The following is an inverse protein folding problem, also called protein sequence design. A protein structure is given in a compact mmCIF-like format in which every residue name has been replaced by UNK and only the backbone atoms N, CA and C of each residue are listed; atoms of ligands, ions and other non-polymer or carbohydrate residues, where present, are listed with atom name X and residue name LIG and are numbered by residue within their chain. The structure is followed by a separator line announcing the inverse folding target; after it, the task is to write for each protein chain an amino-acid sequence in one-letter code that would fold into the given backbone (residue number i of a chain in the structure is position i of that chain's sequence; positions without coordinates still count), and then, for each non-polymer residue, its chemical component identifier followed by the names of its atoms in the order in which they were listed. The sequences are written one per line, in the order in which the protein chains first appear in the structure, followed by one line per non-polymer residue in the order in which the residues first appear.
data_IF_273085284038
#
_entry.id   IF_273085284038
#
_cell.length_a   1.000
_cell.length_b   1.000
_cell.length_c   1.000
_cell.angle_alpha   90.00
_cell.angle_beta   90.00
_cell.angle_gamma   90.00
#
_symmetry.space_group_name_H-M   'P 1'
#
loop_
_entity.id
_entity.type
_entity.pdbx_description
1 polymer ?
#
# COMPACT_ATOMS: atom_id res chain seq x y z
N UNK A 1 79.58 -8.07 9.96
CA UNK A 1 78.94 -9.29 10.88
C UNK A 1 77.21 -9.09 10.48
N UNK A 2 76.74 -9.59 9.45
CA UNK A 2 76.21 -10.86 9.38
C UNK A 2 75.19 -11.26 10.46
N UNK A 3 73.54 -11.27 10.31
CA UNK A 3 72.44 -11.94 10.04
C UNK A 3 70.87 -11.19 9.76
N UNK A 4 70.80 -11.02 8.63
CA UNK A 4 69.38 -11.89 8.17
C UNK A 4 68.42 -12.66 9.06
N UNK A 5 67.19 -12.19 8.53
CA UNK A 5 66.16 -12.54 9.70
C UNK A 5 64.83 -11.59 9.20
N UNK A 6 64.01 -11.93 7.52
CA UNK A 6 63.23 -12.41 8.00
C UNK A 6 62.06 -11.84 7.93
N UNK A 7 61.10 -11.38 7.01
CA UNK A 7 59.22 -11.16 6.96
C UNK A 7 58.98 -10.25 6.87
N UNK A 8 58.77 -9.19 6.15
CA UNK A 8 58.21 -8.31 6.16
C UNK A 8 57.40 -8.41 5.01
N UNK A 9 56.28 -9.17 4.72
CA UNK A 9 55.73 -9.53 3.61
C UNK A 9 54.34 -9.64 3.78
N UNK A 10 53.72 -8.34 3.95
CA UNK A 10 52.21 -8.34 2.93
C UNK A 10 51.34 -9.12 3.30
N UNK A 11 50.73 -8.35 4.55
CA UNK A 11 49.36 -9.02 4.60
C UNK A 11 48.36 -8.35 3.16
N UNK A 12 48.24 -9.38 2.46
CA UNK A 12 47.18 -9.19 1.29
C UNK A 12 45.93 -9.78 2.21
N UNK A 13 45.16 -8.63 2.19
CA UNK A 13 43.60 -8.71 2.74
C UNK A 13 43.29 -8.28 1.68
N UNK A 14 42.68 -9.08 0.31
CA UNK A 14 41.91 -8.36 -1.14
C UNK A 14 40.93 -7.24 0.20
N UNK A 15 41.53 -6.24 -1.12
CA UNK A 15 40.34 -5.26 -0.74
C UNK A 15 39.81 -5.15 -1.99
N UNK A 16 38.46 -6.13 -2.52
CA UNK A 16 37.74 -6.95 -2.92
C UNK A 16 36.36 -6.87 -2.21
N UNK A 17 35.89 -6.68 -1.46
CA UNK A 17 34.41 -6.78 -0.88
C UNK A 17 33.73 -5.52 -0.59
N UNK A 18 33.72 -4.37 -0.79
CA UNK A 18 33.32 -3.43 -0.48
C UNK A 18 32.89 -2.24 -1.55
N UNK A 19 33.22 -2.83 -2.94
CA UNK A 19 32.66 -2.11 -3.56
C UNK A 19 31.22 -3.28 -5.20
N UNK A 20 30.69 -4.24 -4.07
CA UNK A 20 29.93 -5.30 -4.72
C UNK A 20 28.36 -4.66 -4.58
N UNK A 21 27.91 -3.44 -4.70
CA UNK A 21 26.35 -2.71 -4.65
C UNK A 21 26.11 -2.08 -5.53
N UNK A 22 26.44 -1.97 -6.88
CA UNK A 22 26.19 -1.84 -8.07
C UNK A 22 25.27 -2.30 -9.22
N UNK A 23 25.63 -3.93 -9.32
CA UNK A 23 24.92 -4.48 -10.32
C UNK A 23 24.27 -5.73 -10.11
N UNK A 24 23.04 -5.22 -9.68
CA UNK A 24 22.31 -6.59 -9.35
C UNK A 24 20.75 -6.21 -10.39
N UNK A 25 21.38 -6.22 -11.48
CA UNK A 25 20.45 -6.31 -12.73
C UNK A 25 18.88 -6.87 -12.85
N UNK A 26 18.00 -6.34 -12.89
CA UNK A 26 17.36 -6.26 -14.20
C UNK A 26 16.79 -7.42 -14.22
N UNK A 27 15.42 -8.08 -14.47
CA UNK A 27 14.79 -8.85 -14.93
C UNK A 27 13.42 -9.47 -13.81
N UNK A 28 12.57 -8.09 -13.88
CA UNK A 28 10.76 -8.74 -13.73
C UNK A 28 10.08 -7.45 -14.77
N UNK A 29 10.81 -8.07 -16.24
CA UNK A 29 9.49 -8.60 -16.71
C UNK A 29 8.20 -8.03 -17.15
N UNK A 30 8.47 -7.51 -17.91
CA UNK A 30 7.05 -6.85 -18.19
C UNK A 30 6.45 -8.25 -18.74
N UNK A 31 4.94 -8.74 -18.76
CA UNK A 31 4.48 -9.49 -20.40
C UNK A 31 3.59 -8.58 -20.96
N UNK A 32 4.21 -8.02 -21.95
CA UNK A 32 3.26 -7.84 -23.09
C UNK A 32 3.47 -9.19 -23.46
N UNK A 33 2.34 -9.22 -24.69
CA UNK A 33 1.63 -10.08 -25.41
C UNK A 33 -0.05 -11.16 -24.69
N UNK A 34 -0.94 -10.92 -25.12
CA UNK A 34 -1.27 -10.80 -26.12
C UNK A 34 -3.06 -10.59 -26.50
N UNK A 35 -3.45 -9.65 -27.25
CA UNK A 35 -4.18 -10.38 -28.55
C UNK A 35 -6.11 -10.74 -28.12
N UNK A 36 -7.06 -9.43 -28.03
CA UNK A 36 -8.00 -10.49 -28.80
C UNK A 36 -8.97 -11.38 -27.96
N UNK A 37 -9.40 -11.18 -26.68
CA UNK A 37 -10.76 -11.39 -25.79
C UNK A 37 -11.17 -10.38 -24.20
N UNK A 38 -12.34 -10.44 -25.08
CA UNK A 38 -12.53 -10.01 -23.36
C UNK A 38 -12.54 -10.94 -22.67
N UNK A 39 -11.68 -11.57 -21.74
CA UNK A 39 -11.95 -12.18 -20.15
C UNK A 39 -11.92 -11.30 -19.14
N UNK A 40 -13.62 -11.07 -19.26
CA UNK A 40 -14.00 -10.91 -17.87
C UNK A 40 -13.24 -11.96 -16.83
N UNK A 41 -12.55 -11.66 -16.14
CA UNK A 41 -11.34 -12.02 -15.11
C UNK A 41 -12.68 -12.00 -13.84
N UNK A 42 -13.32 -12.55 -13.15
CA UNK A 42 -13.86 -11.87 -11.71
C UNK A 42 -12.94 -11.35 -11.13
N UNK A 43 -12.77 -9.96 -11.32
CA UNK A 43 -11.71 -9.22 -9.99
C UNK A 43 -11.83 -10.15 -8.73
N UNK A 44 -11.55 -11.15 -8.13
CA UNK A 44 -11.63 -11.17 -6.89
C UNK A 44 -11.28 -9.86 -5.76
N UNK A 45 -10.00 -9.57 -6.49
CA UNK A 45 -9.83 -8.19 -5.81
C UNK A 45 -10.42 -7.10 -5.51
N UNK A 46 -10.82 -6.69 -4.34
CA UNK A 46 -11.75 -5.72 -3.98
C UNK A 46 -10.66 -3.77 -4.25
N UNK A 47 -11.17 -3.13 -4.94
CA UNK A 47 -10.64 -1.73 -5.37
C UNK A 47 -9.69 -1.20 -4.05
N UNK A 48 -8.63 -0.65 -4.35
CA UNK A 48 -7.79 -0.55 -2.97
C UNK A 48 -8.35 0.43 -2.25
N UNK A 49 -8.53 0.28 -0.91
CA UNK A 49 -8.74 1.76 0.13
C UNK A 49 -7.91 3.09 -0.19
N UNK A 50 -8.91 3.48 -0.10
CA UNK A 50 -8.59 5.39 0.32
C UNK A 50 -8.81 6.24 -1.06
N UNK A 51 -8.25 7.09 -1.38
CA UNK A 51 -8.23 8.06 -3.08
C UNK A 51 -9.08 9.15 -2.75
N UNK A 52 -8.74 10.02 -3.66
CA UNK A 52 -8.89 11.53 -3.42
C UNK A 52 -11.13 11.69 -3.31
N UNK A 53 -11.73 12.14 -2.51
CA UNK A 53 -12.79 12.58 -2.41
C UNK A 53 -12.78 14.11 -2.37
N UNK A 54 -13.58 14.62 -3.19
CA UNK A 54 -14.13 16.07 -2.87
C UNK A 54 -14.59 16.46 -1.94
N UNK A 55 -13.53 17.70 -1.06
CA UNK A 55 -14.18 18.41 0.09
C UNK A 55 -16.01 18.50 -0.04
N UNK A 56 -16.22 19.41 -1.17
CA UNK A 56 -17.71 19.53 -1.20
C UNK A 56 -18.45 18.01 -1.03
N UNK A 57 -18.04 17.42 -1.47
CA UNK A 57 -18.70 16.25 -1.25
C UNK A 57 -19.01 15.58 0.12
N UNK A 58 -17.72 15.71 0.35
CA UNK A 58 -17.60 15.25 2.03
C UNK A 58 -18.38 15.63 3.02
N UNK A 59 -18.84 17.32 2.83
CA UNK A 59 -19.73 18.27 3.55
C UNK A 59 -21.26 17.69 3.31
N UNK A 60 -22.00 17.53 1.93
CA UNK A 60 -23.24 17.01 2.15
C UNK A 60 -23.36 15.55 2.35
N UNK A 61 -22.15 14.52 2.64
CA UNK A 61 -22.11 12.99 3.04
C UNK A 61 -22.80 13.04 4.44
N UNK A 62 -23.64 12.56 4.31
CA UNK A 62 -24.18 11.56 5.51
C UNK A 62 -24.32 10.05 6.18
N UNK A 63 -24.14 9.70 7.28
CA UNK A 63 -24.97 8.30 7.46
C UNK A 63 -26.00 7.30 6.60
N UNK A 64 -25.75 6.49 5.71
CA UNK A 64 -26.74 6.01 5.13
C UNK A 64 -27.78 5.56 6.06
N UNK A 65 -27.72 5.08 7.29
CA UNK A 65 -28.72 3.96 8.58
C UNK A 65 -29.33 6.02 9.01
N UNK A 66 -29.03 6.38 9.87
CA UNK A 66 -29.08 7.22 10.79
C UNK A 66 -29.19 8.81 10.23
N UNK A 67 -28.33 9.30 8.76
CA UNK A 67 -28.51 10.36 8.01
C UNK A 67 -27.62 11.82 8.90
N UNK A 68 -26.97 11.29 10.31
CA UNK A 68 -26.38 11.78 10.89
C UNK A 68 -24.65 12.02 9.98
N UNK A 69 -23.71 13.12 10.45
CA UNK A 69 -22.75 13.39 10.13
C UNK A 69 -21.51 11.85 10.16
N UNK A 70 -20.52 11.97 9.59
CA UNK A 70 -19.60 11.54 9.23
C UNK A 70 -17.81 11.73 9.44
N UNK A 71 -16.91 11.25 9.75
CA UNK A 71 -15.91 11.85 9.91
C UNK A 71 -14.67 10.63 9.05
N UNK A 72 -13.98 11.93 8.73
CA UNK A 72 -12.78 11.27 8.18
C UNK A 72 -11.59 10.42 8.64
N UNK A 73 -11.36 9.49 8.83
CA UNK A 73 -10.34 8.55 9.55
C UNK A 73 -9.86 7.92 8.72
N UNK A 74 -8.11 7.52 9.44
CA UNK A 74 -7.35 6.91 8.70
C UNK A 74 -6.84 7.15 7.21
N UNK A 75 -6.82 8.49 7.73
CA UNK A 75 -5.67 9.30 6.34
C UNK A 75 -6.70 8.77 5.22
N UNK A 76 -8.33 8.87 5.17
CA UNK A 76 -9.09 8.91 3.57
C UNK A 76 -9.18 8.24 3.65
N UNK A 77 -9.43 6.69 4.40
CA UNK A 77 -10.06 5.35 3.71
C UNK A 77 -11.00 5.37 4.60
N UNK A 78 -11.45 5.68 5.49
CA UNK A 78 -13.22 5.46 5.97
C UNK A 78 -13.88 6.57 6.20
N UNK A 79 -15.38 6.83 6.25
CA UNK A 79 -15.97 7.53 6.73
C UNK A 79 -16.79 7.28 8.38
N UNK A 80 -16.61 7.29 9.21
CA UNK A 80 -17.03 6.85 10.60
C UNK A 80 -18.27 7.44 11.05
N UNK A 81 -18.98 6.64 11.20
CA UNK A 81 -20.04 7.63 12.21
C UNK A 81 -19.60 6.87 14.18
N UNK A 82 -19.45 7.89 14.60
CA UNK A 82 -19.19 7.69 15.99
C UNK A 82 -20.48 7.51 16.93
N UNK A 83 -21.76 7.70 16.30
CA UNK A 83 -22.52 7.52 17.65
C UNK A 83 -23.20 5.64 16.81
N UNK A 84 -23.19 4.75 16.09
CA UNK A 84 -23.07 3.68 15.67
C UNK A 84 -22.01 3.16 15.83
N UNK A 85 -20.84 3.31 14.99
CA UNK A 85 -19.46 3.00 15.26
C UNK A 85 -19.35 2.22 14.00
N UNK A 86 -20.33 2.91 12.36
CA UNK A 86 -19.83 2.31 11.68
C UNK A 86 -19.28 2.60 11.04
N UNK A 87 -18.27 2.16 9.98
CA UNK A 87 -17.60 2.50 8.85
C UNK A 87 -17.59 2.40 7.32
N UNK A 88 -17.83 3.26 6.50
CA UNK A 88 -18.03 3.17 5.26
C UNK A 88 -16.85 3.23 4.46
N UNK A 89 -15.97 2.56 4.03
CA UNK A 89 -14.78 2.05 3.12
C UNK A 89 -14.87 3.00 1.67
N UNK A 90 -13.75 3.92 2.05
CA UNK A 90 -13.46 4.87 0.74
C UNK A 90 -12.41 3.82 -0.40
N UNK A 91 -13.15 3.65 -2.02
CA UNK A 91 -12.05 3.08 -2.24
C UNK A 91 -12.26 3.54 -3.82
N UNK A 92 -10.89 3.75 -4.12
CA UNK A 92 -10.08 4.31 -5.28
C UNK A 92 -11.08 6.06 -5.55
N UNK A 93 -11.08 6.60 -4.45
CA UNK A 93 -11.55 8.15 -3.79
C UNK A 93 -13.47 7.90 -4.22
N UNK A 94 -14.09 6.43 -4.35
CA UNK A 94 -15.36 6.51 -4.19
C UNK A 94 -15.54 5.84 -2.70
N UNK A 95 -16.62 6.67 -1.99
CA UNK A 95 -17.32 6.14 -0.60
C UNK A 95 -18.64 4.80 -0.91
N UNK A 96 -17.80 4.18 -0.23
CA UNK A 96 -18.86 2.95 -0.43
C UNK A 96 -19.77 3.25 0.45
N UNK A 97 -20.88 3.86 0.21
CA UNK A 97 -22.15 4.00 1.35
C UNK A 97 -23.54 3.26 1.07
N UNK A 98 -22.65 1.78 1.89
CA UNK A 98 -23.61 0.66 1.99
C UNK A 98 -23.74 0.24 3.61
N UNK A 99 -24.98 0.16 3.82
CA UNK A 99 -25.35 -0.24 5.20
C UNK A 99 -24.77 -1.17 5.91
N UNK A 100 -24.43 -2.28 4.97
CA UNK A 100 -23.88 -3.66 4.88
C UNK A 100 -22.95 -3.43 5.34
N UNK A 101 -21.94 -3.04 4.64
CA UNK A 101 -20.72 -2.45 4.49
C UNK A 101 -20.28 -2.03 5.91
N UNK A 102 -20.91 -0.73 6.53
CA UNK A 102 -20.99 0.00 7.41
C UNK A 102 -21.16 -1.07 8.81
N UNK A 103 -21.84 -1.71 8.57
CA UNK A 103 -21.87 -2.66 9.89
C UNK A 103 -20.63 -3.89 9.85
N UNK A 104 -19.95 -4.27 8.77
CA UNK A 104 -19.03 -5.29 9.03
C UNK A 104 -18.33 -4.94 8.98
N UNK A 105 -18.00 -3.40 8.67
CA UNK A 105 -16.65 -2.55 8.98
C UNK A 105 -16.55 -1.80 10.95
N UNK A 106 -17.58 -2.26 11.24
CA UNK A 106 -17.95 -1.70 12.61
C UNK A 106 -16.66 -1.50 13.88
N UNK A 107 -16.18 -0.56 13.91
CA UNK A 107 -15.27 -0.67 15.12
C UNK A 107 -16.07 -1.20 16.71
N UNK A 108 -14.93 -1.78 17.28
CA UNK A 108 -15.76 -2.31 18.74
C UNK A 108 -15.30 -1.41 19.43
N UNK A 109 -16.13 -1.33 20.31
CA UNK A 109 -16.38 -0.07 21.79
C UNK A 109 -15.92 -0.94 23.07
#
# INVERSE_FOLDING_TARGET
MKNIGKIVALLAIPVGLLLGKTVLDKMAGEPSTQSGGVTVRPTSDPAPLGGTVSPELLEILVCPEDKGPLELVETGKYLLNPRNGYRYPIRDGIPIMLIEEGKSNRVAG
#
